data_IF_020454930624
#
_entry.id   IF_020454930624
#
_cell.length_a   1.000
_cell.length_b   1.000
_cell.length_c   1.000
_cell.angle_alpha   90.00
_cell.angle_beta   90.00
_cell.angle_gamma   90.00
#
_symmetry.space_group_name_H-M   'P 1'
#
loop_
_entity.id
_entity.type
_entity.pdbx_description
1 polymer ?
#
# COMPACT_ATOMS: atom_id res chain seq x y z
N UNK A 1 -24.79 -61.75 24.02
CA UNK A 1 -24.81 -60.41 24.02
C UNK A 1 -23.86 -59.68 24.96
N UNK A 2 -23.89 -58.77 24.12
CA UNK A 2 -23.79 -57.21 24.64
C UNK A 2 -22.29 -56.66 23.12
N UNK A 3 -22.47 -55.77 22.53
CA UNK A 3 -22.39 -54.96 21.65
C UNK A 3 -21.05 -53.93 22.33
N UNK A 4 -20.70 -53.08 21.12
CA UNK A 4 -19.90 -52.37 21.12
C UNK A 4 -18.83 -51.68 21.02
N UNK A 5 -18.31 -51.46 20.12
CA UNK A 5 -17.75 -50.22 19.38
C UNK A 5 -16.89 -49.35 19.52
N UNK A 6 -15.38 -49.17 19.34
CA UNK A 6 -14.89 -47.79 18.88
C UNK A 6 -13.76 -48.15 17.65
N UNK A 7 -14.51 -47.64 16.67
CA UNK A 7 -13.11 -47.44 15.66
C UNK A 7 -12.70 -46.10 16.39
N UNK A 8 -11.88 -45.94 16.41
CA UNK A 8 -10.71 -43.94 16.53
C UNK A 8 -9.71 -44.13 16.42
N UNK A 9 -9.03 -44.34 15.31
CA UNK A 9 -7.69 -44.02 15.37
C UNK A 9 -7.28 -43.59 13.40
N UNK A 10 -8.47 -42.70 12.57
CA UNK A 10 -7.83 -42.05 11.92
C UNK A 10 -8.38 -40.48 11.74
N UNK A 11 -7.97 -39.72 11.32
CA UNK A 11 -8.00 -38.37 11.20
C UNK A 11 -8.00 -37.62 12.29
N UNK A 12 -6.45 -36.83 12.29
CA UNK A 12 -6.47 -35.29 12.94
C UNK A 12 -5.24 -35.03 11.89
N UNK A 13 -5.51 -35.24 9.97
CA UNK A 13 -4.52 -34.51 9.39
C UNK A 13 -4.67 -33.76 8.53
N UNK A 14 -6.08 -33.56 8.37
CA UNK A 14 -6.70 -32.37 7.49
C UNK A 14 -7.32 -31.42 8.10
N UNK A 15 -7.03 -30.39 7.74
CA UNK A 15 -7.78 -28.76 7.89
C UNK A 15 -6.70 -27.60 8.45
N UNK A 16 -5.39 -27.21 8.06
CA UNK A 16 -4.70 -26.57 8.11
C UNK A 16 -4.35 -25.80 6.55
N UNK A 17 -4.39 -27.01 5.51
CA UNK A 17 -3.81 -26.24 3.95
C UNK A 17 -4.10 -25.41 2.82
N UNK A 18 -5.42 -25.37 3.15
CA UNK A 18 -6.49 -24.67 2.17
C UNK A 18 -6.41 -23.25 2.23
N UNK A 19 -5.78 -22.42 3.21
CA UNK A 19 -5.93 -21.08 3.79
C UNK A 19 -4.37 -20.66 3.25
N UNK A 20 -3.54 -21.18 3.33
CA UNK A 20 -2.42 -20.87 3.37
C UNK A 20 -1.96 -20.53 1.55
N UNK A 21 -2.32 -21.44 0.56
CA UNK A 21 -2.09 -21.94 -0.43
C UNK A 21 -2.96 -20.81 -1.22
N UNK A 22 -4.01 -20.34 -1.04
CA UNK A 22 -5.00 -19.26 -1.41
C UNK A 22 -4.29 -17.70 -1.35
N UNK A 23 -4.24 -17.96 -0.24
CA UNK A 23 -3.40 -16.53 0.24
C UNK A 23 -2.02 -16.36 -0.48
N UNK A 24 -1.55 -17.38 -0.91
CA UNK A 24 0.11 -17.22 -1.58
C UNK A 24 -0.84 -17.20 -3.24
N UNK A 25 -1.40 -17.48 -3.97
CA UNK A 25 -2.15 -17.31 -5.00
C UNK A 25 -2.56 -15.97 -5.06
N UNK A 26 -3.01 -15.45 -4.64
CA UNK A 26 -3.55 -14.33 -4.30
C UNK A 26 -2.55 -13.06 -4.29
N UNK A 27 -1.72 -13.07 -3.22
CA UNK A 27 -0.28 -12.57 -3.23
C UNK A 27 0.52 -12.04 -4.27
N UNK A 28 0.43 -13.72 -4.44
CA UNK A 28 1.45 -13.45 -6.17
C UNK A 28 0.59 -12.92 -7.21
N UNK A 29 -0.34 -13.08 -8.03
CA UNK A 29 -1.47 -12.58 -8.51
C UNK A 29 -1.38 -10.74 -8.33
N UNK A 30 -1.68 -10.56 -7.10
CA UNK A 30 -1.41 -8.86 -7.16
C UNK A 30 -0.11 -8.53 -6.86
N UNK A 31 1.05 -9.09 -7.36
CA UNK A 31 2.20 -8.53 -7.02
C UNK A 31 2.11 -8.35 -8.65
N UNK A 32 1.88 -9.50 -9.22
CA UNK A 32 2.14 -9.41 -11.10
C UNK A 32 1.18 -8.44 -11.51
N UNK A 33 -0.12 -7.90 -11.18
CA UNK A 33 -0.67 -6.61 -11.21
C UNK A 33 0.03 -5.27 -10.88
N UNK A 34 1.02 -5.38 -9.95
CA UNK A 34 1.99 -4.08 -10.10
C UNK A 34 2.99 -4.17 -10.60
N UNK A 35 3.55 -5.31 -11.34
CA UNK A 35 4.90 -5.28 -12.23
C UNK A 35 4.06 -5.21 -13.63
N UNK A 36 3.12 -5.57 -14.12
CA UNK A 36 2.41 -5.19 -15.10
C UNK A 36 1.83 -3.64 -15.56
N UNK A 37 1.47 -3.11 -13.87
CA UNK A 37 1.18 -1.78 -14.02
C UNK A 37 2.22 -0.75 -14.12
N UNK A 38 3.57 -1.18 -13.84
CA UNK A 38 5.15 -0.36 -14.19
C UNK A 38 5.24 -1.07 -15.86
N UNK A 39 4.73 -1.92 -16.02
CA UNK A 39 5.16 -2.34 -17.59
C UNK A 39 4.14 -1.13 -18.47
N UNK A 40 2.89 -1.20 -18.07
CA UNK A 40 2.09 -0.03 -18.96
C UNK A 40 2.16 1.36 -18.95
N UNK A 41 3.18 1.98 -17.28
CA UNK A 41 3.74 3.09 -17.29
C UNK A 41 4.72 3.42 -18.18
N UNK A 42 5.70 2.31 -18.41
CA UNK A 42 6.38 2.73 -19.49
C UNK A 42 6.41 2.64 -20.43
N UNK A 43 5.51 1.59 -20.84
CA UNK A 43 5.05 1.78 -22.41
C UNK A 43 4.13 3.26 -22.90
N UNK A 44 3.60 3.52 -21.48
CA UNK A 44 2.86 5.37 -21.60
C UNK A 44 4.02 6.31 -22.04
N UNK A 45 5.32 5.98 -21.55
CA UNK A 45 6.15 6.76 -21.45
C UNK A 45 6.56 7.67 -19.95
N UNK A 46 5.65 7.01 -18.75
CA UNK A 46 5.74 7.42 -17.91
C UNK A 46 6.68 6.79 -16.59
N UNK A 47 8.27 6.89 -17.04
CA UNK A 47 8.97 6.48 -16.48
C UNK A 47 9.13 6.34 -14.73
N UNK A 48 9.02 7.46 -14.15
CA UNK A 48 8.81 7.63 -12.90
C UNK A 48 7.30 6.81 -12.28
N UNK A 49 6.68 6.54 -12.98
CA UNK A 49 5.78 6.03 -12.79
C UNK A 49 6.09 4.71 -12.29
N UNK A 50 6.55 3.92 -13.61
CA UNK A 50 7.04 2.55 -13.78
C UNK A 50 8.21 2.35 -12.85
N UNK A 51 8.84 3.20 -12.50
CA UNK A 51 10.26 3.35 -11.76
C UNK A 51 9.84 2.81 -10.01
N UNK A 52 8.37 3.38 -9.70
CA UNK A 52 7.68 3.54 -8.74
C UNK A 52 7.00 2.16 -8.32
N UNK A 53 6.22 1.39 -9.24
CA UNK A 53 5.70 0.49 -9.40
C UNK A 53 6.61 -0.77 -9.34
N UNK A 54 8.20 -1.07 -9.76
CA UNK A 54 8.85 -1.97 -9.87
C UNK A 54 9.55 -1.81 -8.32
N UNK A 55 9.98 -0.38 -8.41
CA UNK A 55 10.29 -0.52 -6.57
C UNK A 55 9.46 -0.55 -5.46
N UNK A 56 8.15 -0.86 -5.77
CA UNK A 56 7.08 -1.38 -4.78
C UNK A 56 6.95 -3.01 -5.20
N UNK A 57 7.16 -3.38 -6.08
CA UNK A 57 6.97 -4.73 -6.34
C UNK A 57 8.30 -5.62 -5.65
N UNK A 58 9.22 -4.92 -5.44
CA UNK A 58 10.97 -5.06 -4.83
C UNK A 58 11.11 -5.05 -3.47
N UNK A 59 9.62 -4.16 -3.27
CA UNK A 59 9.29 -4.16 -2.25
C UNK A 59 8.90 -5.40 -1.28
N UNK A 60 7.76 -5.60 -1.71
CA UNK A 60 7.41 -7.08 -1.06
C UNK A 60 7.90 -8.49 -2.00
N UNK A 61 8.51 -8.28 -2.73
CA UNK A 61 9.57 -9.04 -3.38
C UNK A 61 10.68 -9.18 -4.16
N UNK A 62 12.06 -8.99 -3.21
CA UNK A 62 13.18 -8.25 -3.44
C UNK A 62 14.22 -8.84 -4.17
N UNK A 63 13.43 -10.33 -4.21
CA UNK A 63 14.28 -11.46 -5.20
C UNK A 63 13.51 -11.70 -6.78
N UNK A 64 12.50 -10.92 -7.12
CA UNK A 64 11.86 -10.28 -8.30
C UNK A 64 12.46 -10.04 -9.53
N UNK A 65 12.84 -10.94 -9.99
CA UNK A 65 13.67 -11.50 -11.25
C UNK A 65 13.14 -10.40 -12.32
N UNK A 66 12.12 -10.28 -12.63
CA UNK A 66 11.36 -9.35 -13.47
C UNK A 66 11.18 -7.59 -13.26
N UNK A 67 10.47 -7.24 -12.29
CA UNK A 67 10.69 -6.26 -11.42
C UNK A 67 12.08 -5.65 -11.31
N UNK A 68 12.96 -6.21 -11.34
CA UNK A 68 14.53 -5.68 -11.01
C UNK A 68 14.91 -5.59 -12.65
N UNK A 69 15.27 -6.61 -13.44
CA UNK A 69 15.61 -6.34 -14.71
C UNK A 69 14.85 -5.26 -15.69
N UNK A 70 13.38 -4.87 -15.00
CA UNK A 70 13.14 -4.08 -15.14
C UNK A 70 13.29 -2.59 -14.97
N UNK A 71 13.33 -2.15 -13.99
CA UNK A 71 13.83 -1.33 -13.28
C UNK A 71 15.25 -0.82 -13.41
N UNK A 72 16.42 -1.73 -13.51
CA UNK A 72 17.74 -1.42 -14.11
C UNK A 72 17.66 -1.00 -15.40
N UNK A 73 16.91 -1.16 -16.45
CA UNK A 73 16.70 -1.09 -17.65
C UNK A 73 16.06 0.69 -18.08
N UNK A 74 15.22 1.01 -16.82
CA UNK A 74 15.22 2.00 -16.99
C UNK A 74 16.62 3.42 -17.01
N UNK A 75 15.52 4.63 -18.01
CA UNK A 75 16.74 5.33 -17.89
C UNK A 75 17.33 6.22 -16.45
N UNK A 76 18.55 6.59 -16.33
CA UNK A 76 18.96 7.80 -14.81
C UNK A 76 17.75 8.66 -15.14
N UNK A 77 16.75 9.13 -13.89
CA UNK A 77 16.58 10.78 -14.47
C UNK A 77 16.60 11.19 -13.00
N UNK A 78 17.06 12.44 -12.83
CA UNK A 78 17.27 13.33 -11.89
C UNK A 78 15.36 13.48 -11.07
N UNK A 79 15.13 12.85 -10.16
CA UNK A 79 14.04 12.91 -9.71
C UNK A 79 13.38 13.96 -9.22
N UNK A 80 12.76 15.14 -9.62
CA UNK A 80 12.05 16.27 -9.85
C UNK A 80 10.42 16.23 -9.52
N UNK A 81 10.56 17.01 -8.26
CA UNK A 81 8.59 17.55 -8.23
C UNK A 81 8.61 18.59 -9.55
N UNK A 82 7.12 18.48 -10.08
CA UNK A 82 6.75 19.75 -10.80
C UNK A 82 6.11 20.67 -9.80
N UNK A 83 5.55 21.72 -9.94
CA UNK A 83 5.13 22.67 -8.98
C UNK A 83 3.75 22.30 -8.18
N UNK A 84 3.10 21.47 -9.47
CA UNK A 84 1.75 21.05 -8.72
C UNK A 84 2.37 19.78 -7.25
N UNK A 85 2.95 19.15 -7.86
CA UNK A 85 3.65 17.91 -6.41
C UNK A 85 4.06 18.73 -5.74
N UNK A 86 4.82 19.63 -5.79
CA UNK A 86 5.31 20.54 -4.63
C UNK A 86 4.17 21.07 -4.03
N UNK A 87 2.95 21.72 -4.35
CA UNK A 87 2.14 22.20 -4.02
C UNK A 87 1.16 21.80 -3.41
N UNK A 88 0.90 20.15 -3.77
CA UNK A 88 -0.16 18.97 -3.14
C UNK A 88 0.99 18.83 -1.81
N UNK A 89 2.38 18.63 -1.77
CA UNK A 89 3.36 17.88 -0.78
C UNK A 89 3.38 19.20 0.21
N UNK A 90 3.25 19.86 0.58
CA UNK A 90 3.16 20.72 1.28
C UNK A 90 1.95 21.16 1.48
N UNK A 91 1.20 20.85 0.70
CA UNK A 91 -0.74 21.18 1.15
C UNK A 91 -0.59 20.09 2.15
N UNK A 92 -0.21 18.57 1.60
CA UNK A 92 -0.66 17.61 2.67
C UNK A 92 0.19 17.33 3.83
N UNK A 93 1.24 18.38 3.82
CA UNK A 93 2.09 18.62 5.34
C UNK A 93 1.31 19.43 6.27
N UNK A 94 0.57 20.64 5.48
CA UNK A 94 -0.29 21.57 6.45
C UNK A 94 -1.52 21.04 6.62
N UNK A 95 -2.46 20.08 5.92
CA UNK A 95 -3.64 19.74 6.42
C UNK A 95 -3.71 18.53 7.48
N UNK A 96 -2.51 17.60 7.76
CA UNK A 96 -2.44 16.49 8.15
C UNK A 96 -1.52 16.72 9.63
N UNK A 97 -2.20 16.09 10.52
CA UNK A 97 -1.28 15.76 11.78
C UNK A 97 -0.84 14.63 11.99
N UNK A 98 0.28 14.55 13.18
CA UNK A 98 1.22 13.50 13.80
C UNK A 98 0.89 11.76 13.20
N UNK A 99 -1.10 11.78 12.85
CA UNK A 99 -1.70 10.28 13.09
C UNK A 99 -1.22 10.03 11.30
N UNK A 100 -1.42 10.79 10.48
CA UNK A 100 -0.95 9.99 9.25
C UNK A 100 0.74 10.07 9.29
N UNK A 101 1.20 10.54 10.19
CA UNK A 101 2.70 10.17 9.48
C UNK A 101 3.63 9.18 10.09
N UNK A 102 2.68 8.55 11.79
CA UNK A 102 3.32 8.16 12.90
C UNK A 102 2.41 7.05 13.09
N UNK A 103 3.14 6.22 13.49
CA UNK A 103 2.22 4.50 13.97
C UNK A 103 1.75 3.87 13.36
N UNK A 104 2.76 3.67 11.70
CA UNK A 104 2.83 2.59 10.61
C UNK A 104 2.40 0.65 11.66
N UNK A 105 1.34 0.26 11.04
CA UNK A 105 1.40 -1.19 12.01
C UNK A 105 2.73 -1.91 10.95
N UNK A 106 2.98 -2.86 11.59
CA UNK A 106 4.12 -4.20 11.34
C UNK A 106 3.49 -4.61 10.15
N UNK A 107 4.61 -4.95 9.07
CA UNK A 107 4.05 -6.07 8.08
C UNK A 107 3.50 -7.15 8.13
N UNK A 108 2.10 -7.69 7.78
CA UNK A 108 1.71 -9.16 7.89
C UNK A 108 1.76 -9.57 6.75
N UNK A 109 1.63 -11.07 6.83
CA UNK A 109 1.18 -11.64 5.04
C UNK A 109 -0.58 -11.19 4.99
N UNK A 110 -1.05 -10.40 5.64
CA UNK A 110 -2.45 -10.46 5.06
C UNK A 110 -2.22 -8.77 4.70
N UNK A 111 -1.59 -8.36 4.95
CA UNK A 111 -1.63 -6.41 4.89
C UNK A 111 -0.83 -6.61 3.90
N UNK A 112 0.24 -7.14 3.18
CA UNK A 112 0.92 -7.44 2.02
C UNK A 112 -0.45 -7.78 0.64
N UNK A 113 -0.93 -8.52 1.50
CA UNK A 113 -2.22 -8.56 0.08
C UNK A 113 -3.52 -7.01 0.10
N UNK A 114 -3.61 -6.66 0.95
CA UNK A 114 -4.47 -5.44 1.04
C UNK A 114 -3.28 -4.31 0.49
N UNK A 115 -1.98 -3.96 0.53
CA UNK A 115 -0.71 -3.26 0.42
C UNK A 115 -0.94 -3.59 -1.27
N UNK A 116 -0.52 -4.59 -1.92
CA UNK A 116 -0.91 -4.71 -3.14
C UNK A 116 -1.78 -4.61 -3.89
N UNK A 117 -3.13 -4.55 -3.40
CA UNK A 117 -4.50 -4.37 -4.21
C UNK A 117 -4.13 -2.95 -4.30
N UNK A 118 -4.11 -1.67 -3.34
CA UNK A 118 -3.83 -0.62 -3.20
C UNK A 118 -3.03 -0.15 -4.13
N UNK A 119 -1.82 -0.63 -4.21
CA UNK A 119 -0.79 -0.24 -4.91
C UNK A 119 -1.74 -0.56 -6.53
N UNK A 120 -1.92 -1.56 -7.20
CA UNK A 120 -2.80 -1.37 -7.86
C UNK A 120 -3.85 -0.93 -8.38
N UNK A 121 -4.49 -0.05 -7.50
CA UNK A 121 -5.81 0.92 -7.56
C UNK A 121 -5.48 1.95 -8.42
N UNK A 122 -5.29 2.24 -9.77
CA UNK A 122 -4.82 3.10 -10.30
C UNK A 122 -6.12 5.07 -9.39
N UNK A 123 -7.21 4.56 -8.79
CA UNK A 123 -8.10 5.13 -8.25
C UNK A 123 -7.64 6.10 -6.80
N UNK A 124 -7.21 5.11 -6.26
CA UNK A 124 -6.54 5.27 -5.61
C UNK A 124 -4.79 5.90 -5.47
N UNK A 125 -4.34 5.63 -6.29
CA UNK A 125 -2.86 5.93 -6.57
C UNK A 125 -2.77 6.43 -8.32
N UNK A 126 -3.48 7.32 -8.87
CA UNK A 126 -3.02 7.45 -10.16
C UNK A 126 -2.09 7.46 -11.03
N UNK A 127 -0.97 8.67 -10.63
CA UNK A 127 -0.11 8.97 -11.63
C UNK A 127 1.06 7.64 -10.46
N UNK A 128 0.80 7.29 -10.11
CA UNK A 128 2.10 6.36 -8.65
C UNK A 128 3.11 6.77 -9.02
N UNK A 129 3.28 8.03 -8.46
CA UNK A 129 4.56 8.26 -8.19
C UNK A 129 4.50 8.86 -6.50
N UNK A 130 5.61 8.89 -6.18
CA UNK A 130 5.63 9.23 -4.40
C UNK A 130 6.83 9.97 -4.21
N UNK A 131 7.13 10.77 -3.14
CA UNK A 131 8.44 11.68 -2.49
C UNK A 131 8.63 10.88 -1.44
N UNK A 132 9.39 10.95 -1.00
CA UNK A 132 10.26 10.14 0.08
C UNK A 132 10.27 11.45 1.01
N UNK A 133 9.91 11.57 2.51
CA UNK A 133 9.69 12.40 3.35
C UNK A 133 10.27 11.96 4.34
N UNK A 134 11.84 12.59 4.98
CA UNK A 134 11.83 12.35 6.73
C UNK A 134 11.50 13.63 7.27
N UNK A 135 10.60 13.14 8.32
CA UNK A 135 9.61 13.58 9.02
C UNK A 135 10.25 13.88 10.83
N UNK A 136 10.78 14.98 11.20
CA UNK A 136 10.42 14.87 13.05
C UNK A 136 9.43 15.67 13.33
N UNK A 137 8.05 14.88 13.75
CA UNK A 137 6.74 15.02 14.40
C UNK A 137 6.67 14.97 15.77
N UNK A 138 7.37 15.55 16.84
CA UNK A 138 6.72 15.69 18.41
C UNK A 138 7.62 14.74 18.71
N UNK A 139 7.18 13.63 19.29
CA UNK A 139 8.02 12.11 19.99
C UNK A 139 8.09 10.99 18.44
N UNK A 140 7.86 11.48 17.24
CA UNK A 140 7.67 10.47 15.98
C UNK A 140 8.80 11.18 15.10
N UNK A 141 9.94 10.02 15.13
CA UNK A 141 10.47 10.46 13.72
C UNK A 141 10.85 8.94 13.06
N UNK A 142 10.23 9.71 11.68
CA UNK A 142 9.86 8.93 10.39
C UNK A 142 10.67 8.79 9.35
N UNK A 143 11.56 8.65 9.50
CA UNK A 143 12.53 8.66 8.18
C UNK A 143 12.56 7.84 6.91
N UNK A 144 11.64 8.48 5.51
CA UNK A 144 11.44 7.84 4.53
C UNK A 144 10.22 7.60 4.00
N UNK A 145 9.11 8.02 5.27
CA UNK A 145 7.47 7.93 4.40
C UNK A 145 7.65 8.06 2.75
N UNK A 146 7.02 7.32 2.33
CA UNK A 146 6.31 7.46 0.88
C UNK A 146 5.09 8.42 0.92
N UNK A 147 5.14 9.52 0.30
CA UNK A 147 4.05 10.37 0.49
C UNK A 147 3.74 10.26 -1.19
N UNK A 148 2.71 9.68 -1.83
CA UNK A 148 1.96 9.72 -3.23
C UNK A 148 2.00 11.18 -3.80
N UNK A 149 2.18 11.16 -4.70
CA UNK A 149 2.16 12.85 -5.16
C UNK A 149 0.48 13.21 -5.71
N UNK A 150 -0.24 12.63 -5.68
CA UNK A 150 -1.56 12.31 -6.52
C UNK A 150 -2.48 12.73 -5.85
N UNK A 151 -3.94 13.47 -6.22
CA UNK A 151 -5.00 13.20 -5.17
C UNK A 151 -5.72 11.95 -5.94
N UNK A 152 -5.81 11.37 -4.51
CA UNK A 152 -7.14 9.99 -5.17
C UNK A 152 -8.44 10.43 -5.91
N UNK A 153 -8.87 9.58 -6.65
CA UNK A 153 -10.23 9.85 -7.19
C UNK A 153 -11.40 9.64 -6.43
N UNK A 154 -10.87 8.70 -5.47
CA UNK A 154 -12.08 7.91 -4.60
C UNK A 154 -12.32 9.22 -3.61
N UNK A 155 -13.57 9.07 -3.20
CA UNK A 155 -14.08 9.53 -1.88
C UNK A 155 -13.81 8.28 -0.73
N UNK A 156 -13.77 8.99 0.67
CA UNK A 156 -13.73 7.88 1.91
C UNK A 156 -14.77 6.80 2.07
N UNK A 157 -15.79 7.12 1.19
CA UNK A 157 -16.85 6.19 1.27
C UNK A 157 -16.71 5.21 0.56
N UNK A 158 -16.18 5.21 -1.16
CA UNK A 158 -15.70 4.19 -1.98
C UNK A 158 -14.16 3.82 -1.78
N UNK A 159 -13.28 4.21 -0.58
CA UNK A 159 -12.52 3.75 -0.07
C UNK A 159 -13.26 2.07 0.79
N UNK A 160 -13.56 2.70 1.59
CA UNK A 160 -14.56 1.85 2.60
C UNK A 160 -15.08 0.81 2.01
N UNK A 161 -15.39 1.03 0.51
CA UNK A 161 -16.79 0.02 -0.19
C UNK A 161 -15.27 -1.10 -0.95
N UNK A 162 -14.36 -0.16 -1.49
CA UNK A 162 -13.45 -0.72 -2.16
C UNK A 162 -12.35 -1.43 -1.18
N UNK A 163 -12.12 -1.76 -0.12
CA UNK A 163 -11.44 -2.26 0.90
C UNK A 163 -11.81 -3.16 2.17
N UNK A 164 -12.84 -2.51 2.46
CA UNK A 164 -13.62 -2.93 3.64
C UNK A 164 -13.66 -2.00 4.95
N UNK A 165 -13.58 -2.62 6.33
CA UNK A 165 -13.24 -1.76 7.40
C UNK A 165 -11.58 -1.39 7.23
N UNK A 166 -11.60 -0.33 7.98
CA UNK A 166 -10.23 -0.13 8.32
C UNK A 166 -9.42 -0.60 9.52
N UNK A 167 -8.25 -0.97 9.49
CA UNK A 167 -8.02 -1.55 10.81
C UNK A 167 -7.99 -0.21 11.81
N UNK A 168 -7.52 0.59 11.42
CA UNK A 168 -7.83 1.82 12.55
C UNK A 168 -8.45 3.03 11.76
N UNK A 169 -9.43 3.70 12.22
CA UNK A 169 -9.77 5.21 11.95
C UNK A 169 -9.14 6.45 12.94
N UNK A 170 -8.69 7.25 12.86
CA UNK A 170 -7.97 8.12 13.58
C UNK A 170 -8.84 9.37 13.14
N UNK A 171 -9.21 11.07 13.93
CA UNK A 171 -10.13 11.89 13.94
C UNK A 171 -8.83 12.95 14.07
N UNK A 172 -8.15 13.82 13.14
CA UNK A 172 -6.89 14.82 13.13
C UNK A 172 -8.57 15.81 13.80
N UNK A 173 -7.76 17.08 14.88
CA UNK A 173 -8.28 18.34 15.39
C UNK A 173 -9.26 18.78 14.63
N UNK A 174 -8.98 19.26 13.07
CA UNK A 174 -9.77 19.60 12.11
C UNK A 174 -11.02 18.84 11.38
N UNK A 175 -10.99 17.70 11.98
CA UNK A 175 -11.65 16.53 11.66
C UNK A 175 -12.21 15.98 10.27
N UNK A 176 -10.50 16.11 10.16
CA UNK A 176 -9.85 14.92 8.64
C UNK A 176 -9.74 13.74 9.32
N UNK A 177 -10.10 12.44 8.55
CA UNK A 177 -10.63 11.45 9.19
C UNK A 177 -8.98 10.46 8.39
N UNK A 178 -8.17 9.77 9.63
CA UNK A 178 -6.90 9.13 8.49
C UNK A 178 -7.02 7.84 8.94
N UNK A 179 -7.35 6.91 7.50
CA UNK A 179 -7.78 5.10 8.22
C UNK A 179 -6.50 4.63 7.42
N UNK A 180 -5.94 3.95 8.04
CA UNK A 180 -5.35 2.91 8.07
C UNK A 180 -5.65 1.43 7.22
N UNK A 181 -5.33 1.40 6.37
CA UNK A 181 -5.52 -0.29 5.67
C UNK A 181 -4.08 -0.83 5.05
N UNK A 182 -3.95 -2.33 5.60
CA UNK A 182 -2.65 -2.14 5.56
C UNK A 182 -1.80 -1.81 6.14
N UNK A 183 -0.51 -1.54 5.47
CA UNK A 183 0.18 -0.25 6.06
C UNK A 183 0.07 0.95 5.13
N UNK A 184 -0.87 1.00 4.38
CA UNK A 184 -1.26 2.54 3.69
C UNK A 184 -2.08 3.29 5.06
N UNK A 185 -1.76 4.85 4.77
CA UNK A 185 -2.92 5.44 5.79
C UNK A 185 -3.39 6.06 4.45
N UNK A 186 -4.65 6.94 4.45
CA UNK A 186 -5.16 7.70 3.55
C UNK A 186 -5.91 8.90 4.60
N UNK A 187 -5.32 10.33 3.78
CA UNK A 187 -6.14 11.45 4.69
C UNK A 187 -7.43 11.43 4.24
N UNK A 188 -8.48 11.92 4.85
CA UNK A 188 -9.81 12.36 4.00
C UNK A 188 -10.38 13.88 4.75
N UNK A 189 -10.74 14.47 3.59
CA UNK A 189 -11.57 15.53 4.11
C UNK A 189 -12.65 15.90 4.71
N UNK A 190 -13.16 16.46 5.74
CA UNK A 190 -14.69 16.99 5.91
C UNK A 190 -15.79 16.54 5.02
N UNK A 191 -15.50 16.68 4.04
CA UNK A 191 -16.31 16.67 2.47
C UNK A 191 -16.47 15.25 2.17
N UNK A 192 -15.63 14.40 2.82
CA UNK A 192 -15.40 13.11 2.72
C UNK A 192 -14.54 12.57 1.14
N UNK A 193 -13.54 13.93 0.66
CA UNK A 193 -12.80 13.12 -0.55
C UNK A 193 -11.52 13.17 0.37
N UNK A 194 -10.73 11.92 -0.35
CA UNK A 194 -9.76 11.67 -0.18
C UNK A 194 -8.33 12.71 -0.59
N UNK A 195 -7.57 13.07 0.26
CA UNK A 195 -6.97 14.17 0.41
C UNK A 195 -5.47 14.03 -0.19
N UNK A 196 -5.19 12.50 0.21
CA UNK A 196 -3.72 11.85 -0.18
C UNK A 196 -3.55 10.10 0.40
N UNK A 197 -2.21 9.76 0.00
CA UNK A 197 -1.89 8.43 0.73
C UNK A 197 -0.64 8.60 0.72
N UNK A 198 -0.12 7.92 2.34
CA UNK A 198 0.79 7.58 2.49
C UNK A 198 1.10 5.82 2.88
N UNK A 199 2.61 5.77 2.89
CA UNK A 199 3.01 4.34 2.60
C UNK A 199 4.42 4.20 3.79
N UNK A 200 4.83 3.23 4.54
CA UNK A 200 5.48 3.26 5.36
C UNK A 200 7.03 3.36 4.55
N UNK A 201 8.37 4.06 5.14
CA UNK A 201 9.36 3.31 5.04
C UNK A 201 9.60 1.57 4.27
N UNK A 202 10.49 1.64 3.93
CA UNK A 202 10.94 0.21 4.25
C UNK A 202 12.34 0.00 5.26
N UNK A 203 11.87 -0.91 6.38
CA UNK A 203 12.47 -1.15 7.57
C UNK A 203 12.76 -2.17 7.59
N UNK A 204 13.80 -3.12 6.80
CA UNK A 204 14.42 -4.17 6.74
C UNK A 204 16.12 -3.92 7.39
#
# INVERSE_FOLDING_TARGET
>A
MHITIAIRLALVAILTFPIAACAQSERARLLDAVVARGAQSAKDGKTEQARAAWSLALYFEPAHEGAKKQLEALPGAAFSLTAEETEFSFGMLRKSDTSLWCGFPPSTPQMEIVDLKMISDVRLLPNLRSTSMSLRIKDCDVPGVFLFLAQPSLSIAEVRKAYGEPRQTKKDDNGSEVLTYGRFKIVGAKDGSCLGVVFPPRTD
#
